data_IF_890955724101
#
_entry.id   IF_890955724101
#
_cell.length_a   1.000
_cell.length_b   1.000
_cell.length_c   1.000
_cell.angle_alpha   90.00
_cell.angle_beta   90.00
_cell.angle_gamma   90.00
#
_symmetry.space_group_name_H-M   'P 1'
#
loop_
_entity.id
_entity.type
_entity.pdbx_description
1 polymer ?
#
# COMPACT_ATOMS: atom_id res chain seq x y z
N UNK A 1 18.03 -37.33 -63.45
CA UNK A 1 17.21 -37.38 -61.73
C UNK A 1 18.08 -36.67 -60.80
N UNK A 2 17.53 -35.52 -60.43
CA UNK A 2 17.21 -34.84 -59.06
C UNK A 2 16.95 -33.62 -59.00
N UNK A 3 15.51 -33.04 -59.23
CA UNK A 3 14.75 -31.84 -59.22
C UNK A 3 15.44 -31.11 -57.58
N UNK A 4 15.63 -30.14 -57.96
CA UNK A 4 16.19 -29.01 -56.38
C UNK A 4 14.87 -28.26 -56.43
N UNK A 5 14.36 -28.61 -55.01
CA UNK A 5 13.15 -27.74 -54.92
C UNK A 5 13.93 -26.47 -53.89
N UNK A 6 12.65 -25.41 -54.29
CA UNK A 6 12.30 -24.03 -53.35
C UNK A 6 13.05 -24.34 -51.85
N UNK A 7 13.45 -23.23 -51.43
CA UNK A 7 12.77 -22.75 -50.12
C UNK A 7 13.13 -20.81 -49.80
N UNK A 8 12.73 -20.26 -49.83
CA UNK A 8 12.40 -18.52 -50.02
C UNK A 8 12.01 -18.48 -48.46
N UNK A 9 12.61 -18.71 -47.27
CA UNK A 9 12.40 -18.00 -46.25
C UNK A 9 12.04 -16.36 -45.97
N UNK A 10 10.45 -16.21 -46.41
CA UNK A 10 9.85 -14.38 -46.07
C UNK A 10 10.20 -14.80 -44.31
N UNK A 11 11.20 -13.90 -43.52
CA UNK A 11 11.03 -13.56 -42.33
C UNK A 11 9.67 -12.49 -41.99
N UNK A 12 8.70 -12.70 -41.93
CA UNK A 12 7.52 -11.62 -41.49
C UNK A 12 7.99 -11.60 -39.56
N UNK A 13 9.07 -10.23 -39.68
CA UNK A 13 8.84 -9.17 -38.70
C UNK A 13 7.75 -8.59 -38.20
N UNK A 14 6.94 -9.42 -37.31
CA UNK A 14 5.54 -9.29 -36.33
C UNK A 14 6.36 -8.15 -35.31
N UNK A 15 5.91 -6.70 -35.71
CA UNK A 15 6.53 -5.17 -34.99
C UNK A 15 4.96 -5.89 -34.08
N UNK A 16 4.88 -6.44 -32.92
CA UNK A 16 3.92 -6.27 -31.52
C UNK A 16 4.02 -4.93 -31.19
N UNK A 17 3.08 -4.33 -31.65
CA UNK A 17 2.46 -2.93 -31.12
C UNK A 17 1.94 -2.95 -29.55
N UNK A 18 2.51 -3.11 -28.66
CA UNK A 18 1.72 -2.74 -27.11
C UNK A 18 1.13 -1.68 -27.17
N UNK A 19 -0.64 -1.60 -27.61
CA UNK A 19 -1.32 -0.81 -27.32
C UNK A 19 -1.58 -0.63 -25.65
N UNK A 20 -1.25 0.81 -25.36
CA UNK A 20 -1.26 1.26 -23.85
C UNK A 20 -2.85 0.61 -23.53
N UNK A 21 -3.16 0.24 -22.48
CA UNK A 21 -4.85 0.24 -21.93
C UNK A 21 -5.55 1.42 -21.94
N UNK A 22 -6.64 1.58 -22.86
CA UNK A 22 -7.51 2.84 -23.43
C UNK A 22 -7.65 3.41 -21.74
N UNK A 23 -7.56 2.75 -20.41
CA UNK A 23 -8.33 2.86 -19.28
C UNK A 23 -6.85 4.02 -18.61
N UNK A 24 -5.46 3.90 -19.01
CA UNK A 24 -5.13 4.77 -18.62
C UNK A 24 -4.84 5.74 -19.24
N UNK A 25 -5.05 6.57 -20.48
CA UNK A 25 -5.20 7.80 -21.14
C UNK A 25 -6.16 8.57 -20.50
N UNK A 26 -7.22 8.09 -20.17
CA UNK A 26 -8.44 9.57 -19.46
C UNK A 26 -8.13 9.64 -18.44
N UNK A 27 -7.38 8.57 -17.36
CA UNK A 27 -7.19 8.63 -15.98
C UNK A 27 -5.62 9.58 -15.99
N UNK A 28 -4.71 9.56 -16.99
CA UNK A 28 -3.68 10.30 -17.53
C UNK A 28 -4.58 11.80 -17.72
N UNK A 29 -4.84 12.33 -18.66
CA UNK A 29 -5.47 13.35 -18.72
C UNK A 29 -6.31 13.78 -17.87
N UNK A 30 -7.18 13.33 -17.41
CA UNK A 30 -7.77 14.42 -16.28
C UNK A 30 -6.81 14.59 -14.43
N UNK A 31 -5.64 13.72 -14.67
CA UNK A 31 -4.96 13.78 -13.38
C UNK A 31 -3.88 15.25 -14.08
N UNK A 32 -3.70 14.89 -15.15
CA UNK A 32 -2.68 15.79 -15.87
C UNK A 32 -3.65 16.97 -15.75
N UNK A 33 -4.64 17.03 -16.33
CA UNK A 33 -5.66 18.44 -16.08
C UNK A 33 -5.53 19.26 -14.33
N UNK A 34 -5.93 18.48 -13.58
CA UNK A 34 -6.28 18.94 -12.23
C UNK A 34 -4.82 19.49 -11.72
N UNK A 35 -3.87 18.58 -12.47
CA UNK A 35 -2.08 18.97 -11.62
C UNK A 35 -1.71 20.41 -12.46
N UNK A 36 -2.23 21.00 -13.65
CA UNK A 36 -2.39 21.65 -13.68
C UNK A 36 -3.34 22.94 -12.96
N UNK A 37 -4.25 22.94 -12.75
CA UNK A 37 -4.98 23.60 -12.15
C UNK A 37 -4.62 23.61 -10.38
N UNK A 38 -3.87 22.89 -9.50
CA UNK A 38 -3.04 23.05 -8.12
C UNK A 38 -1.81 24.04 -8.84
N UNK A 39 -2.05 24.91 -7.18
CA UNK A 39 -0.89 25.84 -6.70
C UNK A 39 0.28 24.27 -6.15
N UNK A 40 1.42 25.06 -6.04
CA UNK A 40 2.29 24.13 -5.50
C UNK A 40 2.14 23.53 -4.28
N UNK A 41 1.44 24.47 -3.31
CA UNK A 41 1.08 23.77 -1.81
C UNK A 41 0.16 22.93 -1.76
N UNK A 42 -1.06 22.88 -2.72
CA UNK A 42 -1.74 22.12 -3.39
C UNK A 42 -1.50 20.59 -3.21
N UNK A 43 -0.11 20.88 -4.45
CA UNK A 43 0.39 19.63 -4.58
C UNK A 43 0.95 18.75 -3.57
N UNK A 44 1.84 19.39 -2.35
CA UNK A 44 2.71 19.72 -1.38
C UNK A 44 1.73 19.05 -0.76
N UNK A 45 -0.01 19.43 -0.40
CA UNK A 45 -0.44 19.17 0.45
C UNK A 45 -1.23 17.67 0.00
N UNK A 46 -1.39 17.06 -1.12
CA UNK A 46 -1.35 15.50 -1.65
C UNK A 46 -0.36 14.64 -1.15
N UNK A 47 0.84 15.24 -0.66
CA UNK A 47 1.69 14.02 -0.10
C UNK A 47 1.57 14.64 1.51
N UNK A 48 0.60 15.28 2.33
CA UNK A 48 0.97 15.13 3.80
C UNK A 48 -0.64 14.07 3.87
N UNK A 49 -0.58 13.49 5.04
CA UNK A 49 -1.17 12.58 5.51
C UNK A 49 -1.42 12.86 7.18
N UNK A 50 -2.58 12.99 7.37
CA UNK A 50 -2.29 13.31 9.30
C UNK A 50 -3.06 12.28 9.88
N UNK A 51 -2.40 11.89 11.13
CA UNK A 51 -3.14 10.99 12.26
C UNK A 51 -4.10 11.48 12.86
N UNK A 52 -5.48 10.83 12.74
CA UNK A 52 -6.68 10.88 13.92
C UNK A 52 -7.18 12.63 14.18
N UNK A 53 -8.74 12.28 13.68
CA UNK A 53 -9.45 13.58 14.30
C UNK A 53 -10.20 12.82 15.47
N UNK A 54 -9.91 13.35 16.68
CA UNK A 54 -10.56 11.90 17.60
C UNK A 54 -12.35 12.74 17.79
N UNK A 55 -12.49 13.63 17.62
CA UNK A 55 -14.15 14.09 17.69
C UNK A 55 -14.53 15.01 16.73
N UNK A 56 -14.40 14.62 15.36
CA UNK A 56 -15.39 15.15 14.35
C UNK A 56 -16.90 15.81 14.43
N UNK A 57 -17.93 14.67 15.36
CA UNK A 57 -18.92 14.81 15.06
C UNK A 57 -19.29 16.13 16.62
N UNK A 58 -17.96 16.47 17.10
CA UNK A 58 -18.51 17.61 18.00
C UNK A 58 -18.53 18.66 17.57
N UNK A 59 -18.34 20.29 18.31
CA UNK A 59 -17.97 21.71 17.60
C UNK A 59 -16.72 21.55 17.08
N UNK A 60 -16.63 22.41 15.89
CA UNK A 60 -15.02 22.63 15.14
C UNK A 60 -14.27 23.18 16.12
N UNK A 61 -13.26 22.57 16.63
CA UNK A 61 -12.30 23.31 17.67
C UNK A 61 -11.74 24.77 17.37
N UNK A 62 -12.32 25.36 18.26
CA UNK A 62 -12.26 26.99 18.05
C UNK A 62 -10.12 27.36 18.12
N UNK A 63 -9.63 26.78 18.75
CA UNK A 63 -7.85 26.89 19.24
C UNK A 63 -7.23 25.41 19.35
N UNK A 64 -5.71 25.71 19.31
CA UNK A 64 -4.94 24.75 19.26
C UNK A 64 -4.74 24.01 18.04
N UNK A 65 -3.95 22.73 18.03
CA UNK A 65 -3.69 22.18 16.78
C UNK A 65 -4.77 21.26 16.10
N UNK A 66 -6.01 21.56 16.80
CA UNK A 66 -6.97 20.47 15.87
C UNK A 66 -8.01 22.02 14.89
N UNK A 67 -7.62 23.01 15.08
CA UNK A 67 -8.34 24.19 14.29
C UNK A 67 -7.41 23.79 13.04
N UNK A 68 -6.23 24.62 13.03
CA UNK A 68 -5.14 24.23 12.17
C UNK A 68 -5.96 23.10 10.79
N UNK A 69 -5.39 21.81 11.93
CA UNK A 69 -6.18 20.65 11.07
C UNK A 69 -7.32 20.78 10.02
N UNK A 70 -8.33 21.09 10.54
CA UNK A 70 -9.55 22.21 10.23
C UNK A 70 -9.37 22.83 9.16
N UNK A 71 -8.69 23.95 9.22
CA UNK A 71 -7.80 24.68 8.25
C UNK A 71 -7.30 24.58 6.93
N UNK A 72 -6.28 23.09 7.00
CA UNK A 72 -5.58 22.87 6.56
C UNK A 72 -6.41 21.52 5.11
N UNK A 73 -7.39 20.80 5.84
CA UNK A 73 -8.50 20.72 5.20
C UNK A 73 -9.10 21.67 4.13
N UNK A 74 -9.63 22.53 4.67
CA UNK A 74 -10.53 23.54 3.47
C UNK A 74 -9.14 24.33 2.59
N UNK A 75 -7.64 24.36 3.07
CA UNK A 75 -7.29 24.65 1.99
C UNK A 75 -6.66 23.84 1.23
N UNK A 76 -7.24 22.49 1.14
CA UNK A 76 -6.33 21.65 0.43
C UNK A 76 -5.18 20.86 0.56
N UNK A 77 -4.73 21.03 1.81
CA UNK A 77 -3.18 20.90 2.46
C UNK A 77 -3.03 19.68 2.70
N UNK A 78 -4.17 18.70 2.44
CA UNK A 78 -4.16 17.07 3.16
C UNK A 78 -4.30 16.07 1.81
N UNK A 79 -3.99 15.37 1.63
CA UNK A 79 -4.25 14.21 0.94
C UNK A 79 -5.02 13.20 1.28
N UNK A 80 -4.21 12.86 2.73
CA UNK A 80 -5.06 11.57 3.44
C UNK A 80 -5.10 11.55 4.68
N UNK A 81 -6.01 10.64 5.74
CA UNK A 81 -6.11 10.84 6.86
C UNK A 81 -5.64 9.51 7.62
N UNK A 82 -5.38 8.83 8.82
CA UNK A 82 -5.47 7.74 9.03
C UNK A 82 -6.42 8.20 10.48
N UNK A 83 -6.74 6.91 11.18
CA UNK A 83 -7.29 6.60 12.54
C UNK A 83 -8.54 7.13 12.53
N UNK A 84 -9.13 7.54 11.30
CA UNK A 84 -10.64 7.91 11.68
C UNK A 84 -11.68 6.82 11.74
N UNK A 85 -12.60 6.70 12.82
CA UNK A 85 -13.07 5.86 13.03
C UNK A 85 -14.56 6.03 13.01
N UNK A 86 -15.53 5.43 12.31
CA UNK A 86 -16.94 5.40 12.03
C UNK A 86 -17.17 6.63 11.04
N UNK A 87 -18.50 5.55 10.19
CA UNK A 87 -18.99 6.49 8.94
C UNK A 87 -19.62 7.69 8.88
N UNK A 88 -19.54 8.32 9.84
CA UNK A 88 -19.83 9.28 10.31
C UNK A 88 -18.91 10.26 9.98
N UNK A 89 -17.78 10.41 11.03
CA UNK A 89 -16.65 11.14 10.63
C UNK A 89 -16.28 11.17 9.30
N UNK A 90 -16.09 9.68 8.80
CA UNK A 90 -15.53 9.71 7.56
C UNK A 90 -16.06 10.68 6.80
N UNK A 91 -17.43 10.51 6.62
CA UNK A 91 -18.05 11.55 5.65
C UNK A 91 -17.82 13.00 6.10
N UNK A 92 -18.23 13.46 7.42
CA UNK A 92 -18.15 14.73 7.64
C UNK A 92 -16.68 15.72 7.55
N UNK A 93 -15.56 14.70 7.65
CA UNK A 93 -14.34 15.03 6.55
C UNK A 93 -14.14 15.06 5.58
N UNK A 94 -14.92 13.92 4.76
CA UNK A 94 -14.79 14.20 3.18
C UNK A 94 -15.56 14.94 2.66
N UNK A 95 -17.10 15.25 3.08
CA UNK A 95 -17.89 16.74 3.07
C UNK A 95 -16.94 18.17 3.56
N UNK A 96 -16.32 18.18 4.10
CA UNK A 96 -15.35 19.21 4.40
C UNK A 96 -14.66 19.74 3.33
N UNK A 97 -13.78 18.88 2.91
CA UNK A 97 -13.20 18.49 1.56
C UNK A 97 -13.64 19.17 0.08
N UNK A 98 -14.52 18.75 0.04
CA UNK A 98 -15.51 18.25 -1.42
C UNK A 98 -15.87 19.54 -1.22
N UNK A 99 -16.49 19.68 0.08
CA UNK A 99 -17.42 21.37 -0.07
C UNK A 99 -16.77 22.63 -0.25
N UNK A 100 -15.68 22.96 0.75
CA UNK A 100 -15.20 23.84 1.83
C UNK A 100 -13.57 24.11 0.10
N UNK A 101 -13.12 23.05 0.04
CA UNK A 101 -11.88 23.20 -0.42
C UNK A 101 -11.64 23.80 -2.34
N UNK A 102 -11.14 24.45 -2.45
CA UNK A 102 -10.72 25.30 -3.76
C UNK A 102 -11.09 24.26 -4.96
N UNK A 103 -10.51 22.80 -5.00
CA UNK A 103 -10.64 21.95 -6.03
C UNK A 103 -11.57 20.72 -5.64
N UNK A 104 -12.14 20.80 -4.07
CA UNK A 104 -12.10 19.65 -3.91
C UNK A 104 -11.69 18.13 -3.97
N UNK A 105 -10.53 17.58 -3.77
CA UNK A 105 -10.07 16.69 -3.85
C UNK A 105 -10.60 15.78 -2.91
N UNK A 106 -11.04 14.85 -2.99
CA UNK A 106 -11.05 13.84 -2.18
C UNK A 106 -10.24 13.33 -1.36
N UNK A 107 -9.87 12.82 0.15
CA UNK A 107 -9.32 12.15 0.86
C UNK A 107 -9.62 10.64 0.78
N UNK A 108 -7.91 10.04 0.84
CA UNK A 108 -7.54 8.99 1.36
C UNK A 108 -8.06 8.77 2.58
N UNK A 109 -8.51 7.17 3.51
CA UNK A 109 -8.75 7.03 4.38
C UNK A 109 -8.32 5.59 4.74
N UNK A 110 -7.24 5.70 5.45
CA UNK A 110 -6.31 4.81 5.82
C UNK A 110 -6.26 4.23 7.50
N UNK A 111 -6.23 2.93 7.47
CA UNK A 111 -6.45 2.07 8.73
C UNK A 111 -5.61 1.13 8.76
N UNK A 112 -4.80 0.50 10.26
CA UNK A 112 -4.46 -0.90 10.28
C UNK A 112 -5.42 -1.83 10.29
N UNK A 113 -6.16 -2.41 9.37
CA UNK A 113 -7.17 -3.50 9.11
C UNK A 113 -6.21 -4.66 9.01
N UNK A 114 -5.20 -5.27 10.04
CA UNK A 114 -4.16 -6.14 9.81
C UNK A 114 -4.79 -7.67 9.84
N UNK A 115 -5.30 -7.69 10.70
CA UNK A 115 -6.36 -9.10 10.89
C UNK A 115 -7.78 -9.31 10.95
N UNK A 116 -8.67 -8.50 10.17
CA UNK A 116 -9.78 -7.92 11.34
C UNK A 116 -10.08 -6.73 11.13
N UNK A 117 -11.39 -6.10 11.00
CA UNK A 117 -12.20 -4.52 11.24
C UNK A 117 -12.88 -4.90 12.62
N UNK A 118 -13.83 -5.58 12.81
CA UNK A 118 -14.64 -5.83 13.61
C UNK A 118 -14.48 -7.83 14.16
N UNK A 119 -15.01 -8.06 13.03
CA UNK A 119 -14.69 -9.79 13.10
C UNK A 119 -13.28 -9.57 12.61
N UNK A 120 -12.58 -10.24 14.05
CA UNK A 120 -10.68 -10.71 14.25
C UNK A 120 -10.76 -12.11 13.64
N UNK A 121 -9.93 -12.42 12.67
CA UNK A 121 -9.30 -13.65 12.29
C UNK A 121 -8.18 -13.63 13.14
N UNK A 122 -7.43 -15.09 13.35
CA UNK A 122 -6.59 -15.41 14.59
C UNK A 122 -5.13 -14.07 13.41
N UNK A 123 -4.21 -13.56 14.22
CA UNK A 123 -3.23 -12.79 13.87
C UNK A 123 -2.60 -13.24 13.20
N UNK A 124 -1.71 -12.53 11.73
CA UNK A 124 -1.50 -12.87 10.65
C UNK A 124 -0.18 -14.18 11.04
N UNK A 125 0.36 -14.17 12.35
CA UNK A 125 1.14 -15.34 11.86
C UNK A 125 0.84 -16.41 12.05
N UNK A 126 -0.76 -16.87 12.86
CA UNK A 126 -1.27 -17.70 12.98
C UNK A 126 -1.96 -17.94 12.32
N UNK A 127 -2.68 -17.21 11.82
CA UNK A 127 -2.91 -17.61 9.95
C UNK A 127 -2.20 -18.18 9.25
N UNK A 128 -1.05 -17.69 8.76
CA UNK A 128 0.04 -18.10 8.17
C UNK A 128 0.04 -19.80 8.18
N UNK A 129 0.15 -20.43 9.57
CA UNK A 129 0.32 -21.25 10.10
C UNK A 129 -0.67 -22.93 9.83
N UNK A 130 -2.10 -21.98 8.79
CA UNK A 130 -2.97 -22.74 8.31
C UNK A 130 -2.89 -23.27 7.19
N UNK A 131 -1.45 -22.53 6.36
CA UNK A 131 -1.28 -22.59 5.21
C UNK A 131 -2.09 -22.69 4.06
N UNK A 132 -3.70 -22.28 3.94
CA UNK A 132 -4.87 -22.43 3.20
C UNK A 132 -4.87 -20.75 2.67
N UNK A 133 -4.19 -20.87 1.55
CA UNK A 133 -4.56 -19.42 1.04
C UNK A 133 -5.62 -18.76 0.57
N UNK A 134 -7.19 -20.01 0.35
CA UNK A 134 -8.07 -19.57 0.43
C UNK A 134 -8.84 -18.75 1.26
N UNK A 135 -8.17 -19.27 2.31
CA UNK A 135 -9.11 -18.81 3.97
C UNK A 135 -8.43 -17.71 4.28
N UNK A 136 -6.88 -17.42 3.80
CA UNK A 136 -6.19 -15.99 4.06
C UNK A 136 -7.07 -14.97 3.13
N UNK A 137 -7.02 -15.15 2.16
CA UNK A 137 -7.71 -14.40 1.29
C UNK A 137 -9.12 -13.55 1.50
N UNK A 138 -10.01 -15.17 1.99
CA UNK A 138 -11.31 -14.51 2.66
C UNK A 138 -11.34 -13.90 3.85
N UNK A 139 -10.16 -13.94 4.56
CA UNK A 139 -10.02 -13.41 5.99
C UNK A 139 -9.88 -11.99 5.69
N UNK A 140 -8.71 -11.54 4.75
CA UNK A 140 -9.01 -9.94 4.28
C UNK A 140 -9.93 -9.79 3.09
N UNK A 141 -10.77 -10.28 2.84
CA UNK A 141 -12.03 -9.91 1.93
C UNK A 141 -12.87 -9.41 2.80
N UNK A 142 -13.40 -10.31 3.87
CA UNK A 142 -14.03 -10.13 5.28
C UNK A 142 -13.65 -8.72 5.81
N UNK A 143 -12.34 -8.48 5.85
CA UNK A 143 -11.75 -7.22 6.58
C UNK A 143 -12.16 -5.80 5.95
N UNK A 144 -11.70 -6.24 4.41
CA UNK A 144 -12.10 -5.36 3.23
C UNK A 144 -13.87 -4.89 3.22
N UNK A 145 -14.69 -5.83 3.34
CA UNK A 145 -16.01 -5.11 3.20
C UNK A 145 -16.80 -4.52 4.81
N UNK A 146 -16.09 -5.07 5.85
CA UNK A 146 -16.09 -4.21 6.85
C UNK A 146 -15.47 -3.05 6.93
N UNK A 147 -14.26 -2.81 6.37
CA UNK A 147 -13.90 -1.55 6.67
C UNK A 147 -14.39 -0.46 6.13
N UNK A 148 -14.48 -1.21 4.58
CA UNK A 148 -15.31 -0.17 3.59
C UNK A 148 -16.81 0.36 4.03
N UNK A 149 -17.36 -0.45 4.19
CA UNK A 149 -19.04 -0.39 5.31
C UNK A 149 -18.84 1.11 5.83
N UNK A 150 -17.35 1.39 6.45
CA UNK A 150 -17.40 2.56 7.52
C UNK A 150 -16.04 3.82 6.63
N UNK A 151 -16.38 3.65 5.31
CA UNK A 151 -15.46 4.10 4.82
C UNK A 151 -14.31 4.42 4.94
N UNK A 152 -13.77 3.62 5.62
CA UNK A 152 -12.09 3.14 5.20
C UNK A 152 -11.88 2.89 3.79
N UNK A 153 -11.15 3.26 3.22
CA UNK A 153 -10.62 2.83 1.76
C UNK A 153 -9.28 2.24 1.31
N UNK A 154 -8.34 2.77 2.38
CA UNK A 154 -6.99 2.48 2.27
C UNK A 154 -6.33 1.21 3.53
N UNK A 155 -6.03 0.58 3.18
CA UNK A 155 -5.24 0.11 4.44
C UNK A 155 -4.04 -0.33 4.91
N UNK A 156 -3.34 -0.28 5.86
CA UNK A 156 -1.69 -0.72 5.87
C UNK A 156 -1.49 -2.39 6.34
N UNK A 157 -2.09 -2.78 5.37
CA UNK A 157 -1.90 -4.40 5.54
C UNK A 157 -1.39 -4.95 3.96
N UNK A 158 -0.75 -5.74 3.75
CA UNK A 158 -0.40 -6.92 4.62
C UNK A 158 1.27 -6.34 4.83
N UNK A 159 1.50 -6.89 6.40
CA UNK A 159 3.09 -7.23 6.35
C UNK A 159 3.45 -8.32 6.46
N UNK A 160 4.51 -7.84 5.58
CA UNK A 160 5.57 -8.95 4.52
C UNK A 160 6.50 -9.18 5.16
N UNK A 161 7.31 -8.71 6.23
CA UNK A 161 8.44 -8.94 6.29
C UNK A 161 9.01 -10.30 6.52
N UNK A 162 10.15 -10.97 6.44
CA UNK A 162 11.06 -11.96 6.82
C UNK A 162 11.00 -11.46 8.17
N UNK A 163 11.03 -12.27 9.12
CA UNK A 163 12.24 -12.53 10.12
C UNK A 163 12.76 -13.66 10.76
N UNK A 164 13.73 -13.87 11.35
CA UNK A 164 14.23 -15.51 11.65
C UNK A 164 14.24 -14.98 13.17
N UNK A 165 13.93 -13.61 14.01
CA UNK A 165 14.42 -13.59 15.41
C UNK A 165 12.86 -13.63 16.36
N UNK A 166 12.61 -14.62 17.09
CA UNK A 166 10.96 -15.13 17.71
C UNK A 166 11.15 -13.80 18.72
N UNK A 167 12.67 -12.72 18.98
CA UNK A 167 12.38 -11.81 19.99
C UNK A 167 11.72 -10.52 19.65
N UNK A 168 11.48 -10.29 18.20
CA UNK A 168 10.90 -9.22 17.48
C UNK A 168 9.74 -9.15 17.51
N UNK A 169 8.66 -8.38 18.92
CA UNK A 169 7.03 -8.72 18.66
C UNK A 169 6.47 -8.49 17.44
N UNK A 170 6.93 -8.18 16.63
CA UNK A 170 5.94 -7.95 15.52
C UNK A 170 6.13 -9.08 14.84
N UNK A 171 6.58 -10.01 14.57
CA UNK A 171 6.52 -11.55 14.43
C UNK A 171 5.23 -11.99 13.95
N UNK A 172 4.48 -11.38 15.09
CA UNK A 172 3.04 -11.66 15.18
C UNK A 172 2.22 -11.40 13.83
N UNK A 173 2.85 -10.16 13.19
CA UNK A 173 2.07 -9.17 12.31
C UNK A 173 2.51 -10.01 10.93
N UNK A 174 3.68 -10.76 10.43
CA UNK A 174 3.88 -11.11 9.40
C UNK A 174 3.67 -12.72 8.88
N UNK A 175 4.42 -13.33 8.43
CA UNK A 175 3.76 -14.72 7.80
C UNK A 175 4.81 -15.61 8.29
N UNK A 176 5.90 -15.13 9.29
CA UNK A 176 7.04 -16.20 9.31
C UNK A 176 8.51 -15.94 8.39
N UNK A 177 8.99 -17.35 8.71
CA UNK A 177 10.48 -17.02 8.13
C UNK A 177 10.41 -17.18 6.30
N UNK A 178 9.44 -18.03 6.32
CA UNK A 178 9.89 -18.86 4.75
C UNK A 178 9.68 -17.26 3.35
N UNK A 179 10.46 -16.91 2.24
CA UNK A 179 10.21 -16.25 1.54
C UNK A 179 8.88 -16.71 0.75
N UNK A 180 8.61 -17.61 0.25
CA UNK A 180 8.17 -18.03 -0.71
C UNK A 180 6.67 -17.98 0.17
N UNK A 181 6.60 -18.84 0.92
CA UNK A 181 5.44 -19.08 2.25
C UNK A 181 4.70 -17.71 2.40
N UNK A 182 5.83 -16.69 2.55
CA UNK A 182 5.41 -14.96 2.98
C UNK A 182 5.29 -14.35 1.68
N UNK A 183 5.35 -14.58 0.71
CA UNK A 183 5.23 -14.10 -0.71
C UNK A 183 3.70 -14.76 -1.48
N UNK A 184 3.62 -15.99 -1.13
CA UNK A 184 1.74 -16.27 -1.52
C UNK A 184 1.03 -15.72 -0.58
N UNK A 185 1.16 -15.62 0.75
CA UNK A 185 0.80 -14.95 1.64
C UNK A 185 -0.01 -13.72 1.60
N UNK A 186 1.20 -12.89 1.26
CA UNK A 186 1.33 -11.65 1.12
C UNK A 186 0.22 -11.05 -0.18
N UNK A 187 -0.08 -11.99 -1.66
CA UNK A 187 -0.20 -12.13 -2.75
C UNK A 187 -1.82 -12.54 -1.98
N UNK A 188 -2.40 -13.05 -1.46
CA UNK A 188 -3.53 -13.37 -1.15
C UNK A 188 -4.27 -12.43 -0.32
N UNK A 189 -3.79 -11.88 0.62
CA UNK A 189 -4.12 -11.19 1.44
C UNK A 189 -4.44 -9.84 0.75
N UNK A 190 -3.33 -9.31 -0.60
CA UNK A 190 -3.77 -8.18 -1.39
C UNK A 190 -4.97 -8.43 -2.66
N UNK A 191 -5.13 -9.92 -2.75
CA UNK A 191 -6.09 -9.60 -3.91
C UNK A 191 -7.52 -9.70 -2.65
N UNK A 192 -7.29 -10.02 -1.40
CA UNK A 192 -8.75 -10.07 -0.55
C UNK A 192 -9.07 -8.96 -0.36
N UNK A 193 -7.72 -7.96 -0.02
CA UNK A 193 -8.35 -6.55 0.01
C UNK A 193 -8.94 -5.71 -1.19
N UNK A 194 -8.50 -5.43 -2.15
CA UNK A 194 -7.87 -5.27 -3.32
C UNK A 194 -9.39 -5.85 -4.05
N UNK A 195 -9.95 -6.85 -4.06
CA UNK A 195 -10.61 -7.59 -5.16
C UNK A 195 -10.43 -7.29 -6.69
N UNK A 196 -10.68 -7.89 -7.39
CA UNK A 196 -10.76 -7.61 -8.95
C UNK A 196 -10.66 -5.94 -9.08
N UNK A 197 -11.84 -5.34 -8.97
CA UNK A 197 -12.51 -3.81 -8.87
C UNK A 197 -12.13 -2.53 -7.63
N UNK A 198 -11.22 -1.96 -7.84
CA UNK A 198 -11.14 -0.87 -6.47
C UNK A 198 -11.90 0.24 -6.37
N UNK A 199 -12.85 0.20 -7.21
CA UNK A 199 -13.90 1.18 -7.27
C UNK A 199 -15.44 0.86 -6.86
N UNK A 200 -15.24 -1.11 -6.73
CA UNK A 200 -16.31 -1.36 -5.98
C UNK A 200 -16.63 -0.87 -4.05
N UNK A 201 -17.43 -0.47 -3.71
CA UNK A 201 -17.67 -0.34 -2.86
C UNK A 201 -17.34 -0.90 -1.54
N UNK A 202 -17.33 -2.59 -1.75
CA UNK A 202 -16.35 -3.43 -0.59
C UNK A 202 -15.14 -3.79 -0.85
N UNK A 203 -14.13 -2.95 -1.26
CA UNK A 203 -13.16 -3.16 -1.80
C UNK A 203 -12.31 -1.98 -1.19
N UNK A 204 -11.01 -2.11 -0.92
CA UNK A 204 -9.77 -1.06 -0.26
C UNK A 204 -8.48 -0.85 -0.98
N UNK A 205 -7.72 -0.26 -0.85
CA UNK A 205 -6.70 -0.53 -1.13
C UNK A 205 -5.43 -1.24 -0.38
N UNK A 206 -4.59 -2.00 -0.79
CA UNK A 206 -3.79 -2.69 -0.16
C UNK A 206 -2.24 -1.67 -0.03
N UNK A 207 -1.79 -1.93 1.33
CA UNK A 207 0.01 -1.63 1.67
C UNK A 207 1.01 -2.69 2.18
N UNK A 208 1.53 -3.19 1.41
CA UNK A 208 2.90 -4.22 1.34
C UNK A 208 3.90 -3.14 2.39
N UNK A 209 4.19 -3.66 3.63
CA UNK A 209 5.16 -3.34 4.48
C UNK A 209 6.12 -3.74 5.49
N UNK A 210 7.07 -3.81 5.78
CA UNK A 210 7.67 -2.24 5.93
C UNK A 210 8.70 -2.45 4.90
N UNK A 211 8.54 -1.54 4.12
CA UNK A 211 10.05 -1.90 2.64
C UNK A 211 10.94 -1.44 3.45
N UNK A 212 12.41 -1.97 3.62
CA UNK A 212 12.35 -3.33 3.70
C UNK A 212 13.77 -3.46 4.82
N UNK A 213 13.46 -4.91 5.14
CA UNK A 213 14.52 -5.70 6.18
C UNK A 213 13.93 -5.32 7.29
N UNK A 214 12.85 -4.63 7.92
CA UNK A 214 12.93 -4.48 9.02
C UNK A 214 12.56 -5.91 9.95
N UNK A 215 12.19 -6.78 9.73
CA UNK A 215 12.12 -8.39 10.67
C UNK A 215 13.73 -8.62 10.64
N UNK A 216 15.07 -8.05 10.70
CA UNK A 216 16.21 -8.48 10.99
C UNK A 216 17.01 -7.63 11.78
N UNK A 217 16.07 -6.51 12.53
CA UNK A 217 16.54 -6.33 13.66
C UNK A 217 17.29 -6.38 14.45
N UNK A 218 18.65 -6.08 14.88
CA UNK A 218 19.49 -6.52 15.59
C UNK A 218 18.40 -6.96 17.07
N UNK A 219 19.23 -8.00 17.38
CA UNK A 219 18.82 -8.42 18.97
C UNK A 219 17.05 -9.02 19.05
N UNK A 220 16.35 -8.49 17.46
CA UNK A 220 15.12 -8.81 17.95
C UNK A 220 14.60 -7.31 18.48
N UNK A 221 15.63 -6.45 18.48
CA UNK A 221 14.93 -5.03 19.41
C UNK A 221 14.13 -4.18 18.33
N UNK A 222 13.06 -4.20 18.32
CA UNK A 222 12.48 -3.30 17.46
C UNK A 222 12.57 -2.30 17.16
N UNK A 223 13.05 -1.38 15.74
CA UNK A 223 13.44 -0.52 15.29
C UNK A 223 15.11 -0.43 14.98
N UNK A 224 15.84 -0.97 16.15
CA UNK A 224 16.88 -1.17 16.16
C UNK A 224 17.64 -1.57 14.00
N UNK A 225 19.06 -1.60 14.45
CA UNK A 225 19.87 -1.29 13.49
C UNK A 225 19.44 -2.93 12.46
N UNK A 226 19.73 -2.59 11.31
CA UNK A 226 19.82 -3.76 10.34
C UNK A 226 20.91 -3.87 9.31
N UNK A 227 21.73 -4.90 9.57
CA UNK A 227 22.76 -4.67 8.81
C UNK A 227 23.20 -6.37 8.24
N UNK A 228 22.62 -5.95 6.72
CA UNK A 228 22.49 -7.23 6.00
C UNK A 228 23.12 -7.46 4.71
N UNK A 229 23.88 -8.29 4.00
CA UNK A 229 24.37 -8.66 3.06
C UNK A 229 23.19 -8.45 1.86
N UNK A 230 23.58 -8.74 0.27
CA UNK A 230 22.98 -8.39 -0.70
C UNK A 230 22.51 -9.43 -0.87
N UNK A 231 22.96 -10.70 -0.93
CA UNK A 231 22.78 -11.81 -0.54
C UNK A 231 21.15 -11.89 0.09
N UNK A 232 21.07 -11.65 1.07
CA UNK A 232 19.96 -11.95 2.22
C UNK A 232 19.04 -10.63 1.79
N UNK A 233 19.37 -10.06 1.58
CA UNK A 233 18.60 -8.95 0.61
C UNK A 233 17.66 -9.23 -0.48
N UNK A 234 18.58 -9.91 -1.64
CA UNK A 234 17.74 -10.19 -2.58
C UNK A 234 16.98 -12.07 -2.67
N UNK A 235 17.52 -12.61 -1.88
CA UNK A 235 16.90 -13.79 -1.50
C UNK A 235 15.95 -14.10 -0.51
N UNK A 236 16.17 -13.36 0.16
CA UNK A 236 15.03 -13.44 1.16
C UNK A 236 13.85 -12.39 2.24
N UNK A 237 14.70 -11.10 1.94
CA UNK A 237 13.91 -9.73 2.45
C UNK A 237 12.83 -9.65 1.01
N UNK A 238 13.79 -9.68 -0.10
CA UNK A 238 12.79 -8.66 -1.27
C UNK A 238 11.94 -9.44 -1.83
N UNK A 239 11.53 -11.51 -1.96
CA UNK A 239 10.71 -11.58 -2.39
C UNK A 239 9.26 -11.05 -2.24
N UNK A 240 9.05 -11.40 -0.59
CA UNK A 240 7.56 -10.86 -0.70
C UNK A 240 7.25 -9.71 -0.89
N UNK A 241 8.03 -8.89 -0.96
CA UNK A 241 7.70 -7.67 -1.35
C UNK A 241 7.30 -7.38 -3.11
N UNK A 242 8.63 -8.07 -3.67
CA UNK A 242 8.36 -8.22 -5.63
C UNK A 242 7.42 -8.95 -5.82
N UNK A 243 6.44 -10.21 -4.97
CA UNK A 243 5.31 -11.01 -4.96
C UNK A 243 4.08 -9.76 -5.18
N UNK A 244 3.96 -8.75 -3.96
CA UNK A 244 2.86 -7.81 -3.83
C UNK A 244 3.11 -7.15 -5.24
N UNK A 245 4.21 -6.71 -5.20
CA UNK A 245 4.29 -5.43 -6.31
C UNK A 245 3.79 -5.92 -7.55
N UNK A 246 3.78 -7.33 -7.76
CA UNK A 246 3.74 -8.16 -9.21
C UNK A 246 2.15 -8.68 -9.24
N UNK A 247 1.72 -8.40 -7.94
CA UNK A 247 0.24 -8.71 -7.87
C UNK A 247 -0.32 -7.08 -7.53
N UNK A 248 0.32 -5.95 -8.24
CA UNK A 248 -0.72 -4.82 -8.44
C UNK A 248 -1.07 -4.14 -6.61
N UNK A 249 -0.33 -4.58 -5.94
CA UNK A 249 -0.43 -3.57 -4.63
C UNK A 249 -0.35 -2.30 -4.77
N UNK A 250 -1.61 -1.50 -4.42
CA UNK A 250 -1.31 -0.13 -4.82
C UNK A 250 -0.31 1.04 -3.87
N UNK A 251 0.36 0.57 -2.53
CA UNK A 251 1.01 1.23 -1.74
C UNK A 251 1.70 0.41 -1.65
N UNK A 252 3.57 0.78 -1.00
CA UNK A 252 4.27 0.16 -0.05
C UNK A 252 4.40 1.52 0.91
N UNK A 253 4.72 1.12 2.15
CA UNK A 253 5.16 1.94 3.15
C UNK A 253 6.19 1.33 3.90
N UNK A 254 7.62 2.35 3.58
CA UNK A 254 8.70 2.84 4.58
C UNK A 254 8.82 1.44 5.38
N UNK A 255 10.14 1.14 6.17
CA UNK A 255 10.57 0.74 7.13
C UNK A 255 11.37 1.69 7.78
N UNK A 256 11.29 1.52 9.18
CA UNK A 256 12.13 2.19 10.25
C UNK A 256 13.47 2.37 10.09
N UNK A 257 14.06 1.01 9.84
CA UNK A 257 15.48 0.74 10.34
C UNK A 257 16.67 1.40 9.05
N UNK A 258 17.26 1.22 9.51
CA UNK A 258 18.64 1.70 8.57
C UNK A 258 18.60 0.42 7.36
N UNK A 259 19.41 0.33 6.18
CA UNK A 259 19.90 -0.73 5.32
C UNK A 259 21.35 0.03 4.83
N UNK A 260 22.57 -0.52 5.12
CA UNK A 260 23.79 -0.34 4.45
C UNK A 260 23.92 1.25 5.56
N UNK A 261 23.19 1.19 6.78
CA UNK A 261 23.70 2.96 7.46
C UNK A 261 22.37 4.03 6.64
N UNK A 262 22.05 3.62 6.12
CA UNK A 262 21.03 4.78 5.48
C UNK A 262 19.51 3.99 5.80
N UNK A 263 18.37 5.32 6.69
CA UNK A 263 17.00 5.01 6.77
C UNK A 263 16.16 4.41 5.61
N UNK A 264 15.79 3.46 5.69
CA UNK A 264 14.81 2.86 4.43
C UNK A 264 14.29 3.98 3.35
N UNK A 265 13.55 5.01 4.06
CA UNK A 265 12.90 6.30 3.66
C UNK A 265 13.86 7.22 2.74
N UNK A 266 14.88 7.08 3.22
CA UNK A 266 15.96 7.85 2.92
C UNK A 266 16.68 7.40 1.87
N UNK A 267 16.62 5.88 1.20
CA UNK A 267 17.57 5.02 0.91
C UNK A 267 17.00 5.14 -0.20
N UNK A 268 18.16 5.78 -1.62
CA UNK A 268 17.67 5.71 -3.11
C UNK A 268 18.01 4.69 -3.42
N UNK A 269 18.94 3.74 -3.35
CA UNK A 269 18.69 2.49 -3.61
C UNK A 269 17.66 1.31 -3.46
N UNK A 270 16.95 1.74 -2.27
CA UNK A 270 15.29 0.69 -2.00
C UNK A 270 13.78 1.85 -2.90
N UNK A 271 14.04 2.72 -2.94
CA UNK A 271 12.84 3.86 -3.17
C UNK A 271 12.93 3.68 -4.72
N UNK A 272 14.18 3.92 -5.54
CA UNK A 272 14.34 4.43 -7.01
C UNK A 272 14.67 2.93 -7.90
N UNK A 273 15.74 2.56 -7.45
CA UNK A 273 16.39 1.41 -8.34
C UNK A 273 15.86 -0.05 -7.94
N UNK A 274 15.61 -0.24 -6.84
CA UNK A 274 15.07 -1.75 -6.28
C UNK A 274 13.14 -1.39 -6.63
N UNK A 275 12.62 -0.46 -5.98
CA UNK A 275 10.70 -0.50 -5.87
C UNK A 275 10.33 0.28 -7.16
N UNK A 276 11.38 1.21 -8.20
CA UNK A 276 10.81 1.49 -9.03
C UNK A 276 11.41 1.22 -10.34
N UNK A 277 12.38 0.48 -10.09
CA UNK A 277 13.27 -0.19 -11.50
C UNK A 277 13.79 1.30 -12.22
N UNK A 278 14.49 2.46 -11.66
CA UNK A 278 14.49 3.81 -11.89
C UNK A 278 16.26 3.76 -11.95
#
# INVERSE_FOLDING_TARGET
MKKQLLSIICLLTSTICFAQPAGNSRMNAFVDSLLKEMTLLEKVGQMNQYNGFWEVTGPVPKEGNAKQKYEHLRMGLVGAVLNVKGNENVRKLQEIVVKESRLGIPLLFGFDVVHGHKTLSPIPLAEAASWDLEAIEKSARVAAIEASAVGINWTFAPMVDISRDARWGRVMEGAGEDPYLGAKIGVARVRGFQGNDLSANNTIAATAKHFAGYGFAEAGKDYNTVDVGTSTLYNVIFPPFKAAVESDVKTVMNSFNVINGIPATANKFLQRDILKGR
#
